data_IF_145586883768
#
_entry.id   IF_145586883768
#
_cell.length_a   1.000
_cell.length_b   1.000
_cell.length_c   1.000
_cell.angle_alpha   90.00
_cell.angle_beta   90.00
_cell.angle_gamma   90.00
#
_symmetry.space_group_name_H-M   'P 1'
#
loop_
_entity.id
_entity.type
_entity.pdbx_description
1 polymer ?
#
# COMPACT_ATOMS: atom_id res chain seq x y z
N UNK A 1 -4.77 -71.92 -18.04
CA UNK A 1 -4.70 -71.02 -16.96
C UNK A 1 -4.06 -69.60 -17.56
N UNK A 2 -4.31 -68.46 -18.04
CA UNK A 2 -4.02 -67.23 -18.85
C UNK A 2 -3.42 -66.65 -17.90
N UNK A 3 -2.35 -65.59 -17.84
CA UNK A 3 -1.55 -64.78 -17.28
C UNK A 3 -2.30 -63.50 -17.32
N UNK A 4 -2.85 -62.95 -16.12
CA UNK A 4 -3.60 -61.92 -15.80
C UNK A 4 -2.54 -60.49 -16.13
N UNK A 5 -2.83 -59.83 -17.01
CA UNK A 5 -2.04 -58.49 -16.94
C UNK A 5 -2.08 -57.80 -15.71
N UNK A 6 -1.06 -56.95 -15.23
CA UNK A 6 -0.44 -56.70 -14.32
C UNK A 6 -0.82 -54.73 -14.99
N UNK A 7 -2.16 -54.26 -14.02
CA UNK A 7 -2.58 -52.98 -14.35
C UNK A 7 -1.02 -52.45 -13.93
N UNK A 8 -0.88 -51.37 -14.82
CA UNK A 8 0.18 -50.62 -15.14
C UNK A 8 -0.30 -49.37 -13.52
N UNK A 9 -0.23 -49.43 -12.14
CA UNK A 9 -0.49 -48.27 -11.18
C UNK A 9 0.65 -47.12 -11.47
N UNK A 10 0.31 -46.01 -11.93
CA UNK A 10 -0.37 -45.15 -12.82
C UNK A 10 -0.56 -43.86 -11.75
N UNK A 11 0.01 -43.90 -10.62
CA UNK A 11 -0.30 -42.54 -9.51
C UNK A 11 -0.50 -41.28 -9.72
N UNK A 12 0.61 -40.71 -10.94
CA UNK A 12 0.60 -39.32 -11.79
C UNK A 12 -0.61 -39.74 -12.53
N UNK A 13 -0.52 -40.51 -13.44
CA UNK A 13 -2.21 -40.12 -14.77
C UNK A 13 -3.28 -40.31 -13.68
N UNK A 14 -3.57 -40.76 -12.68
CA UNK A 14 -4.85 -41.23 -11.68
C UNK A 14 -5.12 -39.49 -11.51
N UNK A 15 -3.87 -39.51 -11.04
CA UNK A 15 -3.84 -37.36 -10.59
C UNK A 15 -4.05 -36.59 -11.35
N UNK A 16 -3.62 -36.69 -12.54
CA UNK A 16 -3.59 -35.89 -13.57
C UNK A 16 -5.28 -36.01 -14.08
N UNK A 17 -5.70 -37.25 -13.82
CA UNK A 17 -7.18 -37.39 -14.50
C UNK A 17 -8.10 -36.67 -13.61
N UNK A 18 -7.92 -37.27 -12.39
CA UNK A 18 -8.72 -36.44 -11.47
C UNK A 18 -8.66 -35.04 -11.14
N UNK A 19 -7.09 -34.49 -11.45
CA UNK A 19 -7.63 -32.94 -11.16
C UNK A 19 -8.00 -32.34 -12.84
N UNK A 20 -8.11 -33.04 -13.79
CA UNK A 20 -9.34 -32.35 -14.43
C UNK A 20 -10.62 -32.91 -14.43
N UNK A 21 -10.89 -34.12 -14.18
CA UNK A 21 -11.96 -34.08 -13.76
C UNK A 21 -12.32 -33.21 -12.76
N UNK A 22 -12.40 -32.41 -11.66
CA UNK A 22 -12.27 -31.42 -10.95
C UNK A 22 -12.34 -29.92 -11.87
N UNK A 23 -11.18 -29.91 -12.45
CA UNK A 23 -11.37 -28.71 -13.30
C UNK A 23 -12.42 -28.49 -14.33
N UNK A 24 -13.50 -29.51 -14.98
CA UNK A 24 -14.44 -29.64 -15.54
C UNK A 24 -15.39 -29.03 -15.02
N UNK A 25 -15.75 -29.73 -13.69
CA UNK A 25 -16.93 -29.72 -12.50
C UNK A 25 -16.95 -28.31 -12.49
N UNK A 26 -16.03 -27.32 -11.37
CA UNK A 26 -16.31 -26.29 -11.34
C UNK A 26 -16.27 -25.10 -12.88
N UNK A 27 -15.57 -25.62 -13.85
CA UNK A 27 -15.58 -24.57 -15.01
C UNK A 27 -16.93 -24.77 -15.23
N UNK A 28 -17.87 -25.73 -15.77
CA UNK A 28 -19.07 -26.15 -15.44
C UNK A 28 -20.23 -25.56 -14.85
N UNK A 29 -20.10 -25.41 -13.66
CA UNK A 29 -20.28 -24.81 -12.48
C UNK A 29 -20.23 -23.47 -12.54
N UNK A 30 -18.86 -23.02 -12.41
CA UNK A 30 -19.37 -21.55 -12.15
C UNK A 30 -19.72 -20.53 -14.04
N UNK A 31 -19.44 -21.29 -15.12
CA UNK A 31 -19.73 -21.15 -16.48
C UNK A 31 -21.42 -20.97 -16.36
N UNK A 32 -22.22 -22.17 -16.15
CA UNK A 32 -23.57 -22.22 -15.90
C UNK A 32 -24.05 -20.85 -15.00
N UNK A 33 -23.14 -20.12 -14.12
CA UNK A 33 -23.35 -19.33 -12.89
C UNK A 33 -23.36 -17.59 -13.57
N UNK A 34 -22.78 -17.24 -14.58
CA UNK A 34 -22.43 -16.58 -15.17
C UNK A 34 -22.82 -15.79 -16.55
N UNK A 35 -23.59 -17.52 -16.93
CA UNK A 35 -24.76 -17.40 -18.09
C UNK A 35 -26.11 -16.75 -17.33
N UNK A 36 -26.84 -17.14 -16.40
CA UNK A 36 -27.82 -16.70 -15.82
C UNK A 36 -27.86 -15.28 -15.10
N UNK A 37 -26.26 -15.05 -14.90
CA UNK A 37 -25.97 -13.53 -14.28
C UNK A 37 -26.69 -12.41 -15.33
N UNK A 38 -25.88 -12.91 -16.24
CA UNK A 38 -25.84 -11.79 -17.66
C UNK A 38 -27.17 -11.35 -18.04
N UNK A 39 -28.38 -12.38 -17.97
CA UNK A 39 -29.66 -12.24 -18.13
C UNK A 39 -30.18 -11.24 -17.59
N UNK A 40 -30.07 -11.19 -16.23
CA UNK A 40 -30.79 -11.01 -15.02
C UNK A 40 -30.24 -9.02 -14.74
N UNK A 41 -29.15 -9.01 -15.38
CA UNK A 41 -28.16 -7.36 -14.67
C UNK A 41 -29.06 -6.71 -16.49
N UNK A 42 -29.48 -7.39 -17.72
CA UNK A 42 -30.34 -6.28 -18.63
C UNK A 42 -29.33 -5.40 -19.61
N UNK A 43 -28.21 -6.32 -19.71
CA UNK A 43 -27.24 -5.81 -20.91
C UNK A 43 -27.85 -6.47 -22.53
N UNK A 44 -29.02 -5.36 -22.23
CA UNK A 44 -29.35 -5.22 -23.94
C UNK A 44 -29.86 -3.73 -23.85
N UNK A 45 -28.68 -2.86 -23.69
CA UNK A 45 -28.39 -1.44 -23.80
C UNK A 45 -27.71 -1.53 -25.36
N UNK A 46 -28.64 -1.01 -26.37
CA UNK A 46 -28.24 -0.37 -27.25
C UNK A 46 -28.22 1.17 -26.60
N UNK A 47 -27.11 1.37 -26.58
CA UNK A 47 -27.07 3.04 -26.18
C UNK A 47 -26.58 3.69 -26.92
N UNK A 48 -28.06 4.27 -28.14
CA UNK A 48 -27.84 5.16 -28.90
C UNK A 48 -27.64 6.07 -28.45
N UNK A 49 -25.97 6.65 -28.94
CA UNK A 49 -25.57 7.80 -28.66
C UNK A 49 -26.27 8.90 -29.11
N UNK A 50 -26.74 9.72 -28.47
CA UNK A 50 -27.68 10.89 -28.58
C UNK A 50 -26.78 12.15 -28.47
N UNK A 51 -26.42 12.48 -29.60
CA UNK A 51 -25.23 13.55 -29.90
C UNK A 51 -26.19 14.82 -29.39
N UNK A 52 -26.12 15.09 -27.89
CA UNK A 52 -26.60 16.61 -27.19
C UNK A 52 -25.48 17.57 -27.63
N UNK A 53 -26.15 18.34 -28.92
CA UNK A 53 -24.91 19.46 -28.92
C UNK A 53 -24.72 20.34 -27.86
N UNK A 54 -23.90 19.98 -26.60
CA UNK A 54 -23.15 20.72 -25.91
C UNK A 54 -22.55 21.84 -26.24
N UNK A 55 -22.90 23.25 -25.91
CA UNK A 55 -22.78 24.44 -26.26
C UNK A 55 -21.13 24.28 -25.94
N UNK A 56 -19.89 25.12 -26.58
CA UNK A 56 -18.79 24.89 -25.49
C UNK A 56 -18.66 26.09 -24.55
N UNK A 57 -18.76 25.33 -23.60
CA UNK A 57 -18.55 26.17 -22.35
C UNK A 57 -17.31 26.75 -22.07
N UNK A 58 -16.95 28.21 -22.09
CA UNK A 58 -15.59 29.02 -22.40
C UNK A 58 -15.28 28.78 -20.74
N UNK A 59 -14.37 28.19 -20.30
CA UNK A 59 -13.90 28.39 -18.96
C UNK A 59 -13.09 29.71 -19.11
N UNK A 60 -13.46 30.61 -18.13
CA UNK A 60 -13.15 31.57 -17.73
C UNK A 60 -12.19 31.60 -16.83
N UNK A 61 -10.76 31.67 -17.01
CA UNK A 61 -9.76 31.45 -15.93
C UNK A 61 -9.41 32.96 -14.91
N UNK A 62 -9.27 32.96 -13.81
CA UNK A 62 -9.39 33.91 -13.11
C UNK A 62 -8.18 34.75 -13.44
N UNK A 63 -7.40 35.82 -13.46
CA UNK A 63 -6.41 36.16 -13.69
C UNK A 63 -5.68 35.97 -11.69
N UNK A 64 -4.27 35.18 -11.86
CA UNK A 64 -3.59 35.07 -10.43
C UNK A 64 -3.45 36.63 -10.60
N UNK A 65 -3.32 37.25 -8.90
CA UNK A 65 -3.22 38.17 -8.30
C UNK A 65 -1.75 38.18 -7.47
N UNK A 66 -0.58 38.67 -7.72
CA UNK A 66 0.73 39.31 -6.87
C UNK A 66 -0.37 38.81 -5.67
N UNK A 67 0.71 37.72 -4.97
CA UNK A 67 0.91 37.79 -3.20
C UNK A 67 1.48 38.64 -3.02
N UNK A 68 1.59 40.20 -2.51
CA UNK A 68 2.41 41.06 -2.11
C UNK A 68 3.25 40.22 -1.01
N UNK A 69 4.48 40.24 -0.81
CA UNK A 69 5.26 40.39 0.44
C UNK A 69 4.98 40.55 1.10
N UNK A 70 4.61 40.75 2.35
CA UNK A 70 4.56 40.84 3.70
C UNK A 70 4.93 40.32 4.29
N UNK A 71 6.36 40.06 4.26
CA UNK A 71 6.49 39.47 5.87
C UNK A 71 6.45 40.29 7.18
N UNK A 72 5.70 39.56 8.30
CA UNK A 72 5.72 40.57 9.64
C UNK A 72 7.24 40.37 9.90
N UNK A 73 7.35 41.03 11.31
CA UNK A 73 8.35 40.82 12.01
C UNK A 73 8.39 39.65 12.99
N UNK A 74 9.80 39.42 13.29
CA UNK A 74 9.83 37.96 13.65
C UNK A 74 9.78 38.00 15.12
N UNK A 75 8.50 37.26 15.80
CA UNK A 75 8.42 36.75 17.30
C UNK A 75 9.40 35.44 17.26
N UNK A 76 10.40 35.59 18.30
CA UNK A 76 10.65 35.09 19.40
C UNK A 76 11.14 33.60 18.84
N UNK A 77 12.96 33.56 18.80
CA UNK A 77 13.88 32.56 18.66
C UNK A 77 13.09 31.77 19.42
N UNK A 78 12.84 30.04 19.44
CA UNK A 78 13.01 29.17 20.22
C UNK A 78 14.21 28.82 20.07
N UNK A 79 15.54 28.74 20.59
CA UNK A 79 16.95 27.78 20.77
C UNK A 79 16.36 26.22 20.72
N UNK A 80 16.77 25.58 19.85
CA UNK A 80 16.95 24.13 20.21
C UNK A 80 17.45 23.86 21.29
N UNK A 81 16.76 23.16 21.58
CA UNK A 81 17.24 22.71 23.28
C UNK A 81 17.55 21.49 22.85
N UNK A 82 18.90 20.86 23.05
CA UNK A 82 19.39 19.70 22.63
C UNK A 82 18.97 18.33 23.20
N UNK A 83 18.08 17.68 22.20
CA UNK A 83 17.14 16.41 22.57
C UNK A 83 18.92 15.63 22.69
N UNK A 84 18.97 15.06 23.27
CA UNK A 84 19.83 14.24 23.49
C UNK A 84 20.15 12.92 22.63
N UNK A 85 20.81 12.73 21.85
CA UNK A 85 20.79 11.83 20.88
C UNK A 85 21.58 10.48 21.72
N UNK A 86 20.53 9.31 22.15
CA UNK A 86 21.30 8.01 22.35
C UNK A 86 20.25 6.95 21.28
N UNK A 87 20.46 6.78 20.66
CA UNK A 87 20.10 5.65 20.25
C UNK A 87 20.88 5.01 18.84
N UNK A 88 22.48 4.69 19.34
CA UNK A 88 23.22 4.01 18.26
C UNK A 88 22.45 3.14 17.68
N UNK A 89 21.38 3.23 16.71
CA UNK A 89 21.57 2.14 15.60
C UNK A 89 22.49 1.75 14.94
N UNK A 90 22.41 0.46 14.83
CA UNK A 90 23.75 -0.11 14.07
C UNK A 90 23.36 0.59 12.15
N UNK A 91 24.58 1.65 11.87
CA UNK A 91 24.25 2.03 10.37
C UNK A 91 23.24 1.32 9.87
N UNK A 92 21.78 1.99 9.71
CA UNK A 92 21.00 1.51 9.28
C UNK A 92 21.12 1.71 7.86
N UNK A 93 20.71 0.90 6.33
CA UNK A 93 20.76 1.02 5.43
C UNK A 93 19.65 2.31 4.90
N UNK A 94 18.44 2.03 6.04
CA UNK A 94 17.16 2.65 5.66
C UNK A 94 17.25 3.78 6.70
N UNK A 95 16.83 5.10 6.61
CA UNK A 95 16.55 5.71 7.56
C UNK A 95 15.16 6.55 7.49
N UNK A 96 14.55 6.23 8.59
CA UNK A 96 12.96 6.89 8.80
C UNK A 96 12.69 8.23 9.43
N UNK A 97 11.69 8.99 8.93
CA UNK A 97 11.86 10.34 9.52
C UNK A 97 10.17 10.72 9.70
N UNK A 98 9.31 11.41 10.49
CA UNK A 98 8.44 11.57 10.83
C UNK A 98 8.34 13.40 10.80
N UNK A 99 7.97 14.25 10.61
CA UNK A 99 7.87 15.66 10.83
C UNK A 99 6.57 15.76 12.03
N UNK A 100 5.37 14.88 12.17
CA UNK A 100 4.33 15.28 12.93
C UNK A 100 4.34 14.80 14.21
N UNK A 101 4.84 15.13 15.24
CA UNK A 101 4.64 14.84 16.56
C UNK A 101 3.57 14.26 17.60
N UNK A 102 2.68 15.03 16.70
CA UNK A 102 1.52 14.41 17.20
C UNK A 102 0.52 15.01 15.90
N UNK A 103 -0.51 13.99 16.14
CA UNK A 103 -1.86 14.38 15.16
C UNK A 103 -3.32 13.96 15.83
N UNK A 104 -4.51 14.61 15.07
CA UNK A 104 -5.78 13.62 15.21
C UNK A 104 -5.86 12.68 14.76
N UNK A 105 -6.99 11.55 15.81
CA UNK A 105 -7.20 10.34 15.11
C UNK A 105 -7.93 9.79 14.02
N UNK A 106 -7.06 9.33 12.78
CA UNK A 106 -7.73 9.18 11.85
C UNK A 106 -6.67 10.18 10.99
N UNK A 107 -6.12 11.17 11.42
CA UNK A 107 -5.18 12.18 10.54
C UNK A 107 -4.42 11.59 9.93
N UNK A 108 -3.62 11.89 8.71
CA UNK A 108 -2.33 11.36 8.02
C UNK A 108 -1.10 11.73 8.69
N UNK A 109 -0.08 11.04 8.96
CA UNK A 109 1.00 10.48 9.48
C UNK A 109 2.05 10.54 8.39
N UNK A 110 3.14 11.30 7.59
CA UNK A 110 3.95 11.47 6.38
C UNK A 110 5.15 10.75 7.15
N UNK A 111 5.88 9.37 6.55
CA UNK A 111 6.59 8.87 6.35
C UNK A 111 7.76 9.16 5.47
N UNK A 112 8.66 9.39 5.92
CA UNK A 112 9.20 10.04 4.84
C UNK A 112 11.37 9.34 5.18
N UNK A 113 11.75 8.77 4.26
CA UNK A 113 13.54 8.46 4.59
C UNK A 113 14.04 8.31 3.48
N UNK A 114 15.28 7.62 3.58
CA UNK A 114 16.49 7.50 2.73
C UNK A 114 16.63 6.21 2.72
N UNK A 115 17.06 5.56 1.22
CA UNK A 115 17.73 4.11 1.04
C UNK A 115 18.93 4.06 0.29
N UNK A 116 20.01 4.42 0.15
CA UNK A 116 21.12 4.86 -0.77
C UNK A 116 21.00 3.37 -1.45
N UNK A 117 21.15 2.17 -0.80
CA UNK A 117 21.50 0.64 -1.51
C UNK A 117 20.12 0.18 -2.24
N UNK A 118 19.12 0.81 -2.00
CA UNK A 118 17.36 -0.11 -1.89
C UNK A 118 16.68 0.63 -3.28
N UNK A 119 17.51 0.68 -4.37
CA UNK A 119 17.00 1.35 -5.85
C UNK A 119 15.57 0.41 -6.45
N UNK A 120 14.40 0.61 -6.32
CA UNK A 120 13.36 0.03 -6.92
C UNK A 120 12.91 -1.16 -5.64
N UNK A 121 13.59 -1.01 -3.94
CA UNK A 121 13.05 -1.82 -3.16
C UNK A 121 11.40 -1.38 -2.74
N UNK A 122 10.98 -2.37 -2.47
CA UNK A 122 9.79 -2.43 -1.94
C UNK A 122 9.77 -2.52 0.09
N UNK A 123 9.28 -1.23 -0.09
CA UNK A 123 9.33 -1.48 1.96
C UNK A 123 8.08 -1.87 2.40
N UNK A 124 8.18 -2.27 3.43
CA UNK A 124 6.23 -2.92 3.92
C UNK A 124 6.69 -1.72 5.42
N UNK A 125 5.69 -1.14 5.49
CA UNK A 125 5.44 -0.26 7.30
C UNK A 125 5.19 -1.39 7.97
N UNK A 126 6.05 -1.32 9.09
CA UNK A 126 5.40 -1.49 10.31
C UNK A 126 4.98 -1.04 11.76
N UNK A 127 4.00 -1.34 12.35
CA UNK A 127 3.92 -1.18 14.03
C UNK A 127 4.15 -1.74 14.53
N UNK A 128 4.44 -1.14 16.37
CA UNK A 128 4.91 -2.04 17.54
C UNK A 128 3.46 -1.57 17.46
N UNK A 129 3.12 -3.08 18.39
CA UNK A 129 1.73 -3.53 18.92
C UNK A 129 1.74 -5.17 19.76
N UNK A 130 1.65 -5.28 20.78
CA UNK A 130 1.31 -6.33 21.71
C UNK A 130 2.77 -6.89 22.51
N UNK A 131 3.67 -6.02 21.68
CA UNK A 131 5.16 -6.20 22.10
C UNK A 131 5.80 -6.43 20.85
N UNK A 132 5.35 -6.74 19.86
CA UNK A 132 5.88 -7.24 18.75
C UNK A 132 5.83 -6.31 17.53
N UNK A 133 6.63 -6.00 16.98
CA UNK A 133 6.40 -5.49 15.21
C UNK A 133 5.43 -6.23 14.72
N UNK A 134 4.33 -5.69 13.69
CA UNK A 134 3.22 -6.59 12.74
C UNK A 134 3.15 -5.41 11.43
N UNK A 135 3.18 -6.26 10.28
CA UNK A 135 2.87 -5.49 9.33
C UNK A 135 1.40 -4.54 9.44
N UNK A 136 1.77 -3.41 8.83
CA UNK A 136 0.88 -2.44 8.73
C UNK A 136 0.69 -2.00 7.03
N UNK A 137 -0.80 -2.12 6.35
CA UNK A 137 -1.05 -2.14 5.37
C UNK A 137 -1.00 -1.17 5.19
N UNK A 138 0.59 -0.69 4.43
CA UNK A 138 1.10 0.46 3.86
C UNK A 138 2.59 0.33 3.58
N UNK A 139 2.84 0.32 1.95
CA UNK A 139 4.30 -0.05 1.48
C UNK A 139 4.74 1.07 0.64
N UNK A 140 5.98 1.31 0.86
CA UNK A 140 6.29 2.50 -0.08
C UNK A 140 7.72 1.86 -1.00
N UNK A 141 8.03 2.84 -2.08
CA UNK A 141 8.68 1.94 -3.38
C UNK A 141 9.84 3.12 -2.87
N UNK A 142 11.48 2.86 -2.92
CA UNK A 142 12.11 3.25 -3.35
C UNK A 142 12.64 3.93 -4.51
N UNK A 143 12.68 5.50 -4.61
CA UNK A 143 13.30 5.75 -5.73
C UNK A 143 14.37 7.24 -5.73
N UNK A 144 15.71 6.79 -6.65
CA UNK A 144 16.83 8.61 -6.31
C UNK A 144 17.23 7.94 -4.80
N UNK A 145 17.12 6.57 -4.25
CA UNK A 145 18.08 6.81 -3.09
C UNK A 145 16.31 7.16 -2.21
N UNK A 146 15.53 7.45 -1.89
CA UNK A 146 14.40 7.95 -1.30
C UNK A 146 13.42 7.59 -1.18
N UNK A 147 12.20 7.73 -0.07
CA UNK A 147 11.01 6.86 -0.15
C UNK A 147 9.94 8.15 0.72
N UNK A 148 8.82 7.90 0.52
CA UNK A 148 8.06 8.38 1.54
C UNK A 148 6.43 7.63 1.11
N UNK A 149 5.77 7.30 2.16
CA UNK A 149 4.46 7.20 2.59
C UNK A 149 3.70 7.76 3.43
N UNK A 150 2.36 7.65 3.52
CA UNK A 150 1.55 8.02 4.89
C UNK A 150 0.98 6.64 5.89
N UNK A 151 0.64 6.87 6.79
CA UNK A 151 -0.45 6.10 7.49
C UNK A 151 -1.26 6.89 7.87
N UNK A 152 -2.64 6.28 8.38
CA UNK A 152 -3.76 6.93 9.25
C UNK A 152 -4.11 5.81 10.39
N UNK A 153 -4.17 5.88 11.80
CA UNK A 153 -4.50 5.23 12.66
C UNK A 153 -5.13 5.84 13.58
N UNK A 154 -6.99 5.46 14.16
CA UNK A 154 -7.44 5.19 15.32
C UNK A 154 -6.81 5.58 16.84
N UNK A 155 -5.73 4.39 16.30
CA UNK A 155 -5.21 4.39 17.81
C UNK A 155 -4.33 5.28 18.56
N UNK A 156 -5.29 5.40 19.64
CA UNK A 156 -4.95 6.63 20.28
C UNK A 156 -3.74 6.62 21.66
N UNK A 157 -3.21 7.62 21.93
CA UNK A 157 -1.58 7.71 22.54
C UNK A 157 -0.59 6.89 21.55
N UNK A 158 0.98 6.98 21.94
CA UNK A 158 2.48 6.91 21.43
C UNK A 158 2.00 5.52 20.04
N UNK A 159 1.93 5.91 18.96
CA UNK A 159 2.26 5.04 17.59
C UNK A 159 3.77 4.94 17.61
N UNK A 160 4.54 4.07 17.52
CA UNK A 160 5.68 3.42 16.95
C UNK A 160 5.62 2.82 15.67
N UNK A 161 6.20 3.31 14.91
CA UNK A 161 6.39 2.82 13.18
C UNK A 161 7.78 2.51 12.76
N UNK A 162 7.98 1.83 11.92
CA UNK A 162 9.32 1.41 11.37
C UNK A 162 9.18 0.96 9.97
N UNK A 163 10.25 0.93 8.74
CA UNK A 163 9.98 0.24 8.17
C UNK A 163 11.14 -1.46 7.66
N UNK A 164 10.83 -2.27 7.18
CA UNK A 164 11.51 -3.11 6.66
C UNK A 164 11.32 -3.28 5.00
N UNK A 165 12.78 -3.61 4.50
CA UNK A 165 12.79 -4.26 3.07
C UNK A 165 12.07 -5.72 3.22
N UNK A 166 11.43 -5.98 2.00
CA UNK A 166 10.60 -7.05 1.87
C UNK A 166 11.61 -8.21 1.16
N UNK A 167 12.70 -7.41 0.64
CA UNK A 167 13.64 -8.51 0.03
C UNK A 167 14.80 -8.91 0.71
N UNK A 168 15.49 -7.99 1.17
CA UNK A 168 16.73 -7.81 1.93
C UNK A 168 16.84 -8.00 3.69
N UNK A 169 15.18 -7.44 4.37
CA UNK A 169 15.16 -7.87 5.25
C UNK A 169 15.89 -6.83 6.38
N UNK A 170 16.15 -5.55 5.75
CA UNK A 170 17.13 -4.32 6.17
C UNK A 170 15.87 -3.64 6.98
N UNK A 171 16.15 -3.23 8.24
CA UNK A 171 15.65 -2.28 9.07
C UNK A 171 15.84 -0.93 9.11
N UNK A 172 15.01 -0.01 9.37
CA UNK A 172 15.35 1.03 9.75
C UNK A 172 15.21 1.42 10.96
N UNK A 173 15.79 2.74 11.34
CA UNK A 173 15.21 3.63 12.60
C UNK A 173 13.67 3.39 13.00
N UNK A 174 13.43 3.51 14.01
CA UNK A 174 11.97 3.30 14.81
C UNK A 174 11.43 5.05 14.97
N UNK A 175 10.23 5.61 14.56
CA UNK A 175 9.71 6.94 14.60
C UNK A 175 8.69 6.69 15.53
N UNK A 176 7.67 7.52 16.09
CA UNK A 176 7.11 7.54 17.31
C UNK A 176 5.99 8.81 17.18
N UNK A 177 5.11 8.67 16.95
CA UNK A 177 3.93 9.75 16.87
C UNK A 177 2.88 9.57 17.70
N UNK A 178 2.44 10.71 18.57
CA UNK A 178 1.01 10.30 19.72
C UNK A 178 -0.48 10.63 18.11
N UNK A 179 -1.02 9.89 18.81
CA UNK A 179 -2.66 10.39 18.26
C UNK A 179 -3.10 10.53 19.56
N UNK A 180 -4.39 11.61 19.35
CA UNK A 180 -5.10 11.90 20.29
C UNK A 180 -5.47 13.03 21.00
#
# INVERSE_FOLDING_TARGET
MAPRRPEKDRPVLAGLLALVGVAVVIGLLGGLAVMVGVKATGLDGTTTATDESASPSRFTLPKPSDTGSSIPPPEETLEPSPGEETSEAPAEAISLTVVQQSVSPMQQIDLTGTYQGGEGAVLQVQRFEGGAWSDFPVTASVSGGTFGTYVQTGNVGPNRFRVIDTDSEAISNEVTVTVG
#
